data_IF_915975097430
#
_entry.id   IF_915975097430
#
_cell.length_a   1.000
_cell.length_b   1.000
_cell.length_c   1.000
_cell.angle_alpha   90.00
_cell.angle_beta   90.00
_cell.angle_gamma   90.00
#
_symmetry.space_group_name_H-M   'P 1'
#
loop_
_entity.id
_entity.type
_entity.pdbx_description
1 polymer ?
#
# COMPACT_ATOMS: atom_id res chain seq x y z
N UNK A 1 36.88 -16.61 72.15
CA UNK A 1 36.48 -15.20 72.98
C UNK A 1 36.46 -14.60 71.71
N UNK A 2 35.15 -14.46 71.22
CA UNK A 2 34.40 -14.00 70.13
C UNK A 2 33.06 -14.95 69.77
N UNK A 3 33.16 -16.03 70.21
CA UNK A 3 31.88 -17.17 69.70
C UNK A 3 31.19 -17.33 71.26
N UNK A 4 31.08 -17.14 72.10
CA UNK A 4 30.40 -17.21 73.22
C UNK A 4 30.30 -15.98 73.76
N UNK A 5 30.33 -15.20 73.00
CA UNK A 5 29.12 -14.13 74.02
C UNK A 5 27.94 -13.95 72.94
N UNK A 6 28.16 -14.49 71.91
CA UNK A 6 26.86 -14.38 70.80
C UNK A 6 26.23 -16.15 70.71
N UNK A 7 26.39 -16.88 71.62
CA UNK A 7 25.61 -18.08 71.25
C UNK A 7 25.17 -18.67 70.30
N UNK A 8 25.71 -18.38 68.90
CA UNK A 8 25.54 -19.26 67.92
C UNK A 8 26.45 -19.93 67.12
N UNK A 9 26.32 -20.94 66.73
CA UNK A 9 26.68 -22.32 66.14
C UNK A 9 27.47 -21.66 64.38
N UNK A 10 28.65 -22.11 64.76
CA UNK A 10 29.31 -21.94 63.19
C UNK A 10 28.37 -21.94 61.48
N UNK A 11 27.69 -23.04 61.72
CA UNK A 11 26.55 -23.21 61.21
C UNK A 11 25.93 -22.55 60.44
N UNK A 12 26.13 -20.80 61.12
CA UNK A 12 25.04 -19.72 60.37
C UNK A 12 25.53 -19.12 58.32
N UNK A 13 26.83 -19.49 58.54
CA UNK A 13 27.60 -18.49 57.83
C UNK A 13 27.69 -19.43 56.27
N UNK A 14 27.36 -20.79 56.51
CA UNK A 14 27.09 -21.16 55.15
C UNK A 14 25.54 -21.92 54.81
N UNK A 15 24.64 -20.96 55.44
CA UNK A 15 23.04 -20.82 55.24
C UNK A 15 22.49 -19.11 54.55
N UNK A 16 23.50 -18.84 54.25
CA UNK A 16 23.38 -16.98 53.97
C UNK A 16 23.25 -17.32 52.24
N UNK A 17 22.18 -18.64 52.00
CA UNK A 17 21.37 -18.47 50.64
C UNK A 17 19.92 -19.06 50.66
N UNK A 18 19.23 -19.12 51.75
CA UNK A 18 17.61 -19.35 51.97
C UNK A 18 17.38 -18.50 52.78
N UNK A 19 16.35 -17.13 51.96
CA UNK A 19 15.57 -16.57 52.57
C UNK A 19 14.63 -16.60 51.54
N UNK A 20 13.61 -17.34 52.18
CA UNK A 20 11.91 -17.49 51.88
C UNK A 20 11.54 -15.75 52.23
N UNK A 21 9.89 -15.65 52.06
CA UNK A 21 8.95 -14.95 52.96
C UNK A 21 9.04 -13.17 52.59
N UNK A 22 9.79 -12.16 51.77
CA UNK A 22 9.50 -11.23 51.58
C UNK A 22 9.41 -10.59 50.03
N UNK A 23 9.12 -11.29 49.38
CA UNK A 23 9.11 -11.01 47.49
C UNK A 23 7.53 -11.67 46.90
N UNK A 24 7.01 -12.33 47.60
CA UNK A 24 5.59 -12.66 47.16
C UNK A 24 4.49 -11.98 46.38
N UNK A 25 4.26 -10.97 47.48
CA UNK A 25 2.96 -10.07 47.46
C UNK A 25 3.72 -8.62 46.73
N UNK A 26 4.51 -8.04 46.73
CA UNK A 26 4.80 -7.17 45.53
C UNK A 26 5.60 -7.52 44.07
N UNK A 27 5.59 -8.68 43.97
CA UNK A 27 5.91 -9.06 42.56
C UNK A 27 4.40 -9.92 42.09
N UNK A 28 3.54 -10.41 43.12
CA UNK A 28 2.45 -10.50 42.56
C UNK A 28 1.01 -9.22 42.21
N UNK A 29 1.08 -8.28 42.70
CA UNK A 29 0.55 -6.84 42.85
C UNK A 29 1.15 -6.28 41.60
N UNK A 30 2.47 -6.06 40.84
CA UNK A 30 3.18 -5.39 40.15
C UNK A 30 2.84 -6.69 38.85
N UNK A 31 3.01 -8.25 38.75
CA UNK A 31 2.15 -8.24 37.84
C UNK A 31 0.92 -8.75 37.08
N UNK A 32 -0.13 -8.70 38.27
CA UNK A 32 -1.52 -8.07 37.85
C UNK A 32 -1.82 -7.03 37.27
N UNK A 33 -1.18 -5.67 37.60
CA UNK A 33 -1.27 -4.44 36.82
C UNK A 33 -1.25 -4.59 35.58
N UNK A 34 0.56 -5.42 35.42
CA UNK A 34 1.20 -5.53 34.14
C UNK A 34 0.97 -6.59 33.24
N UNK A 35 -0.08 -7.25 33.41
CA UNK A 35 -1.30 -8.40 32.66
C UNK A 35 -2.15 -8.11 32.47
N UNK A 36 -2.86 -6.53 33.47
CA UNK A 36 -4.31 -5.64 33.06
C UNK A 36 -3.61 -5.01 31.94
N UNK A 37 -2.33 -3.92 31.82
CA UNK A 37 -2.04 -3.53 30.64
C UNK A 37 -1.80 -4.29 29.44
N UNK A 38 -0.78 -5.14 30.15
CA UNK A 38 -0.99 -6.08 28.53
C UNK A 38 -2.18 -5.99 27.91
N UNK A 39 -2.82 -6.84 28.48
CA UNK A 39 -4.16 -7.38 28.20
C UNK A 39 -4.83 -6.19 27.56
N UNK A 40 -5.02 -5.13 28.28
CA UNK A 40 -5.66 -3.97 27.60
C UNK A 40 -4.88 -3.06 26.36
N UNK A 41 -3.82 -3.36 26.16
CA UNK A 41 -2.49 -3.07 25.01
C UNK A 41 -3.10 -4.37 23.87
N UNK A 42 -3.29 -5.58 24.67
CA UNK A 42 -3.31 -6.76 23.83
C UNK A 42 -4.79 -6.96 23.03
N UNK A 43 -5.96 -6.08 23.38
CA UNK A 43 -7.23 -5.65 23.33
C UNK A 43 -7.27 -4.59 22.10
N UNK A 44 -6.04 -3.55 22.20
CA UNK A 44 -5.88 -2.16 21.61
C UNK A 44 -5.15 -2.81 20.21
N UNK A 45 -4.66 -3.95 20.46
CA UNK A 45 -3.73 -4.19 19.24
C UNK A 45 -4.49 -5.31 18.54
N UNK A 46 -5.55 -6.24 19.05
CA UNK A 46 -6.16 -7.14 18.78
C UNK A 46 -6.73 -6.11 17.85
N UNK A 47 -6.57 -6.16 15.87
CA UNK A 47 -6.74 -5.92 14.58
C UNK A 47 -8.56 -6.20 14.88
N UNK A 48 -9.25 -5.05 14.21
CA UNK A 48 -10.48 -5.30 13.71
C UNK A 48 -11.01 -6.29 12.66
N UNK A 49 -11.30 -7.62 13.41
CA UNK A 49 -11.58 -8.57 12.27
C UNK A 49 -13.09 -8.79 12.32
N UNK A 50 -13.39 -8.12 11.46
CA UNK A 50 -14.93 -8.36 11.14
C UNK A 50 -15.32 -9.24 9.81
N UNK A 51 -16.11 -9.99 9.75
CA UNK A 51 -16.71 -10.78 8.46
C UNK A 51 -17.75 -10.85 8.07
N UNK A 52 -18.56 -10.40 7.39
CA UNK A 52 -19.79 -10.24 7.59
C UNK A 52 -20.43 -11.70 7.09
N UNK A 53 -21.46 -11.97 7.64
CA UNK A 53 -22.85 -12.98 7.38
C UNK A 53 -23.29 -13.28 6.33
N UNK A 54 -23.25 -12.37 5.34
CA UNK A 54 -23.49 -12.73 3.76
C UNK A 54 -22.54 -13.48 2.71
N UNK A 55 -22.43 -14.54 2.75
CA UNK A 55 -22.13 -15.50 1.90
C UNK A 55 -22.67 -15.96 0.69
N UNK A 56 -22.19 -15.45 -0.09
CA UNK A 56 -22.01 -15.32 -1.72
C UNK A 56 -21.84 -16.74 -2.16
N UNK A 57 -22.09 -17.33 -2.71
CA UNK A 57 -20.97 -19.53 -2.95
C UNK A 57 -19.78 -19.77 -2.06
N UNK A 58 -20.10 -19.46 -0.90
CA UNK A 58 -19.17 -20.05 0.26
C UNK A 58 -17.89 -18.83 0.70
N UNK A 59 -18.09 -17.27 -0.18
CA UNK A 59 -17.16 -16.32 0.06
C UNK A 59 -17.84 -15.71 1.28
N UNK A 60 -17.12 -14.28 1.58
CA UNK A 60 -17.76 -13.67 2.78
C UNK A 60 -17.75 -12.79 1.85
N UNK A 61 -19.21 -11.90 1.57
CA UNK A 61 -19.37 -10.59 0.79
C UNK A 61 -18.28 -9.56 1.85
N UNK A 62 -17.71 -9.26 2.69
CA UNK A 62 -17.21 -8.06 3.19
C UNK A 62 -16.10 -8.76 4.16
N UNK A 63 -15.06 -8.80 4.28
CA UNK A 63 -13.82 -8.86 5.40
C UNK A 63 -12.93 -7.98 5.67
N UNK A 64 -12.70 -7.10 6.50
CA UNK A 64 -11.99 -6.23 7.16
C UNK A 64 -11.51 -7.06 8.12
N UNK A 65 -9.85 -7.04 8.31
CA UNK A 65 -8.83 -7.41 9.03
C UNK A 65 -8.19 -5.94 8.88
N UNK A 66 -8.46 -5.17 10.03
CA UNK A 66 -7.63 -4.10 10.32
C UNK A 66 -6.42 -4.25 11.72
N UNK A 67 -5.17 -5.24 11.60
CA UNK A 67 -3.82 -5.42 12.13
C UNK A 67 -3.09 -4.17 11.99
N UNK A 68 -2.77 -3.37 13.12
CA UNK A 68 -1.48 -3.03 13.43
C UNK A 68 -0.06 -4.61 13.24
N UNK A 69 -1.17 -5.73 13.75
CA UNK A 69 0.59 -6.75 13.42
C UNK A 69 0.66 -6.83 11.70
N UNK A 70 1.82 -6.91 11.23
CA UNK A 70 2.38 -7.70 9.82
C UNK A 70 2.05 -9.61 10.46
N UNK A 71 0.98 -9.72 10.27
CA UNK A 71 1.13 -11.23 10.41
C UNK A 71 0.52 -11.86 9.66
N UNK A 72 0.23 -13.47 9.50
CA UNK A 72 -0.14 -14.10 8.20
C UNK A 72 -2.23 -13.96 8.77
N UNK A 73 -2.58 -13.48 9.54
CA UNK A 73 -3.97 -13.15 9.79
C UNK A 73 -4.50 -11.82 9.15
N UNK A 74 -3.36 -10.87 8.88
CA UNK A 74 -3.86 -9.47 8.50
C UNK A 74 -4.20 -9.34 6.77
N UNK A 75 -4.22 -11.09 6.28
CA UNK A 75 -4.99 -10.83 4.88
C UNK A 75 -6.50 -11.00 4.75
N UNK A 76 -7.16 -9.74 4.75
CA UNK A 76 -8.53 -10.09 4.14
C UNK A 76 -9.06 -10.49 3.13
N UNK A 77 -9.86 -11.42 2.95
CA UNK A 77 -10.72 -12.41 1.52
C UNK A 77 -11.63 -12.02 1.42
N UNK A 78 -12.31 -11.39 0.48
CA UNK A 78 -13.91 -11.68 0.29
C UNK A 78 -14.05 -10.68 -1.19
N UNK A 79 -15.50 -10.50 -1.01
CA UNK A 79 -15.94 -9.21 -2.37
C UNK A 79 -15.24 -8.03 -1.96
N UNK A 80 -15.33 -7.43 -1.00
CA UNK A 80 -15.00 -5.98 -0.31
C UNK A 80 -13.97 -6.92 0.90
N UNK A 81 -12.76 -5.93 0.57
CA UNK A 81 -11.86 -6.44 1.27
C UNK A 81 -11.20 -5.30 1.98
N UNK A 82 -10.79 -4.92 3.39
CA UNK A 82 -10.13 -4.10 3.88
C UNK A 82 -9.24 -4.82 5.01
N UNK A 83 -8.33 -4.10 4.73
CA UNK A 83 -6.86 -4.61 5.28
C UNK A 83 -5.23 -4.43 5.38
N UNK A 84 -4.25 -4.43 5.83
CA UNK A 84 -3.34 -4.36 5.36
C UNK A 84 -2.82 -5.12 4.27
N UNK A 85 -3.42 -6.23 4.52
CA UNK A 85 -3.47 -7.23 2.95
C UNK A 85 -4.93 -7.17 2.34
N UNK A 86 -5.65 -6.81 1.29
CA UNK A 86 -6.46 -7.42 0.92
C UNK A 86 -6.77 -7.90 -0.25
N UNK A 87 -7.59 -8.91 -0.55
CA UNK A 87 -7.96 -9.90 -1.71
C UNK A 87 -9.22 -10.33 -2.41
N UNK A 88 -9.86 -9.24 -2.73
CA UNK A 88 -11.37 -9.44 -3.58
C UNK A 88 -11.56 -8.68 -4.95
N UNK A 89 -13.09 -7.98 -4.77
CA UNK A 89 -13.11 -7.59 -6.03
C UNK A 89 -12.97 -6.25 -5.81
N UNK A 90 -13.40 -5.56 -4.44
CA UNK A 90 -12.86 -4.27 -4.25
C UNK A 90 -12.10 -4.46 -2.86
N UNK A 91 -10.80 -3.95 -2.86
CA UNK A 91 -9.68 -4.20 -2.13
C UNK A 91 -9.24 -3.01 -1.93
N UNK A 92 -8.59 -2.85 -0.19
CA UNK A 92 -8.16 -1.26 0.48
C UNK A 92 -7.48 -1.60 0.90
N UNK A 93 -6.14 -1.39 1.01
CA UNK A 93 -5.28 -2.08 1.91
C UNK A 93 -3.65 -1.06 1.63
N UNK A 94 -2.78 -1.66 2.09
CA UNK A 94 -1.24 -1.80 1.99
C UNK A 94 -0.84 -2.35 0.66
N UNK A 95 -1.10 -3.33 0.76
CA UNK A 95 -1.54 -4.24 -0.26
C UNK A 95 -2.59 -4.62 -0.92
N UNK A 96 -3.26 -4.39 -1.97
CA UNK A 96 -4.49 -4.62 -2.53
C UNK A 96 -4.56 -5.39 -3.78
N UNK A 97 -5.16 -6.47 -3.63
CA UNK A 97 -5.26 -7.56 -4.90
C UNK A 97 -6.38 -7.47 -5.52
N UNK A 98 -7.46 -7.30 -6.58
CA UNK A 98 -8.58 -7.41 -6.91
C UNK A 98 -9.25 -6.69 -8.41
N UNK A 99 -10.46 -7.22 -8.36
CA UNK A 99 -10.71 -6.00 -9.92
C UNK A 99 -10.67 -4.49 -9.46
N UNK A 100 -10.88 -3.86 -8.47
CA UNK A 100 -10.23 -2.81 -8.06
C UNK A 100 -9.39 -2.62 -6.78
N UNK A 101 -9.06 -1.72 -6.94
CA UNK A 101 -7.37 -2.05 -6.08
C UNK A 101 -7.13 -0.48 -5.47
N UNK A 102 -7.37 -0.91 -4.41
CA UNK A 102 -6.79 0.68 -3.55
C UNK A 102 -5.67 0.29 -2.50
N UNK A 103 -4.67 0.83 -2.91
CA UNK A 103 -2.94 1.15 -1.46
C UNK A 103 -1.71 1.18 -1.77
N UNK A 104 -1.34 0.96 -0.91
CA UNK A 104 0.85 1.24 -1.57
C UNK A 104 0.82 0.71 -2.85
N UNK A 105 0.45 -0.75 -3.04
CA UNK A 105 0.69 -1.51 -3.99
C UNK A 105 -0.68 -2.43 -4.35
N UNK A 106 -1.07 -1.79 -5.54
CA UNK A 106 -2.22 -2.32 -5.98
C UNK A 106 -2.09 -2.72 -7.19
N UNK A 107 -2.95 -4.32 -7.29
CA UNK A 107 -2.69 -5.42 -8.58
C UNK A 107 -4.12 -5.27 -8.95
N UNK A 108 -4.55 -5.20 -9.75
CA UNK A 108 -6.41 -4.97 -10.64
C UNK A 108 -6.39 -4.85 -11.70
N UNK A 109 -7.61 -5.17 -12.28
CA UNK A 109 -8.18 -4.18 -14.03
C UNK A 109 -8.27 -2.87 -13.20
N UNK A 110 -8.51 -2.11 -12.23
CA UNK A 110 -8.35 -0.69 -11.93
C UNK A 110 -7.54 -0.61 -10.75
N UNK A 111 -6.66 0.05 -10.66
CA UNK A 111 -5.60 -0.36 -9.71
C UNK A 111 -5.05 1.75 -8.90
N UNK A 112 -5.05 1.83 -8.05
CA UNK A 112 -4.68 3.22 -7.84
C UNK A 112 -3.61 2.95 -6.39
N UNK A 113 -2.45 3.65 -6.33
CA UNK A 113 -1.82 3.62 -5.58
C UNK A 113 0.02 3.70 -5.75
N UNK A 114 0.70 4.01 -4.60
CA UNK A 114 1.96 4.53 -4.74
C UNK A 114 2.02 3.64 -5.87
N UNK A 115 2.43 2.16 -5.92
CA UNK A 115 2.76 0.87 -7.28
C UNK A 115 1.78 0.58 -7.57
N UNK A 116 1.38 0.84 -8.62
CA UNK A 116 0.04 0.61 -9.73
C UNK A 116 0.25 -0.06 -10.56
N UNK A 117 -0.55 -1.52 -11.08
CA UNK A 117 0.03 -2.68 -11.57
C UNK A 117 -1.62 -3.05 -12.46
N UNK A 118 -2.47 -2.90 -13.50
CA UNK A 118 -3.01 -3.36 -14.09
C UNK A 118 -4.17 -2.94 -15.54
N UNK A 119 -5.23 -2.94 -15.96
CA UNK A 119 -5.57 -1.90 -17.17
C UNK A 119 -5.44 -0.75 -16.55
N UNK A 120 -6.36 -0.15 -15.92
CA UNK A 120 -6.24 1.22 -15.83
C UNK A 120 -5.64 1.11 -14.54
N UNK A 121 -3.98 1.65 -14.63
CA UNK A 121 -3.47 2.17 -13.63
C UNK A 121 -2.85 3.75 -13.27
N UNK A 122 -3.00 4.08 -12.11
CA UNK A 122 -3.20 5.75 -11.19
C UNK A 122 -1.81 5.30 -10.38
N UNK A 123 -0.67 6.00 -10.32
CA UNK A 123 0.01 5.51 -9.08
C UNK A 123 1.51 6.66 -9.55
N UNK A 124 2.04 6.91 -8.52
CA UNK A 124 4.04 6.87 -8.52
C UNK A 124 4.46 6.04 -9.96
N UNK A 125 4.24 5.02 -9.41
CA UNK A 125 5.01 3.95 -10.50
C UNK A 125 4.03 3.02 -11.30
N UNK A 126 3.08 3.46 -12.19
CA UNK A 126 1.93 2.90 -13.05
C UNK A 126 2.38 2.25 -14.25
N UNK A 127 2.11 0.91 -14.04
CA UNK A 127 2.25 -0.25 -15.23
C UNK A 127 0.92 -1.01 -15.66
N UNK A 128 0.30 -0.76 -17.07
CA UNK A 128 -0.88 -1.29 -17.72
C UNK A 128 -1.18 -0.51 -19.11
N UNK A 129 -2.69 -0.92 -19.69
CA UNK A 129 -2.62 -0.50 -20.60
C UNK A 129 -3.03 0.98 -20.60
N UNK A 130 -3.66 1.41 -19.74
CA UNK A 130 -3.48 2.71 -19.44
C UNK A 130 -3.18 3.20 -18.31
N UNK A 131 -1.91 4.21 -17.80
CA UNK A 131 -0.99 4.18 -16.67
C UNK A 131 -0.82 5.83 -16.81
N UNK A 132 -1.46 5.94 -15.50
CA UNK A 132 -0.97 7.77 -15.36
C UNK A 132 -0.06 7.84 -14.10
N UNK A 133 0.85 8.54 -13.98
CA UNK A 133 2.16 8.72 -12.58
C UNK A 133 2.73 9.49 -12.76
N UNK A 134 4.30 9.11 -12.58
CA UNK A 134 4.94 10.01 -12.52
C UNK A 134 5.96 9.16 -12.77
N UNK A 135 6.00 7.84 -12.74
CA UNK A 135 6.54 7.07 -13.57
C UNK A 135 5.40 6.16 -14.29
N UNK A 136 5.35 6.03 -15.84
CA UNK A 136 4.04 5.15 -16.34
C UNK A 136 4.43 4.49 -17.13
N UNK A 137 4.52 3.39 -17.87
CA UNK A 137 4.64 2.26 -19.04
C UNK A 137 3.38 1.60 -18.79
N UNK A 138 3.18 1.53 -20.22
CA UNK A 138 1.91 0.87 -20.99
C UNK A 138 1.82 0.95 -22.21
N UNK A 139 0.45 1.14 -22.58
CA UNK A 139 -0.13 1.15 -24.50
C UNK A 139 -0.53 2.47 -24.48
N UNK A 140 -0.98 3.20 -23.45
CA UNK A 140 -1.32 4.32 -23.64
C UNK A 140 -0.54 4.99 -22.11
N UNK A 141 0.67 6.09 -22.25
CA UNK A 141 1.24 6.58 -20.75
C UNK A 141 0.88 7.67 -20.51
N UNK A 142 0.72 8.02 -19.26
CA UNK A 142 0.74 9.71 -19.17
C UNK A 142 1.57 9.92 -17.63
N UNK A 143 2.72 10.59 -17.58
CA UNK A 143 3.62 11.30 -16.26
C UNK A 143 4.35 11.93 -17.00
N UNK A 144 5.54 12.30 -15.57
CA UNK A 144 6.40 12.69 -16.00
C UNK A 144 7.65 12.29 -16.94
N UNK A 145 7.98 10.56 -16.54
CA UNK A 145 8.26 10.04 -17.16
C UNK A 145 7.18 8.81 -17.79
N UNK A 146 7.02 9.10 -19.24
CA UNK A 146 6.14 8.15 -19.85
C UNK A 146 6.88 7.65 -21.12
N UNK A 147 6.44 5.61 -21.05
CA UNK A 147 7.20 4.68 -21.75
C UNK A 147 5.51 3.99 -22.28
N UNK A 148 5.36 4.48 -23.38
CA UNK A 148 4.04 4.34 -23.87
C UNK A 148 4.28 3.75 -25.34
N UNK A 149 3.92 2.45 -25.48
CA UNK A 149 4.00 1.18 -26.81
C UNK A 149 3.17 2.25 -27.68
N UNK A 150 2.10 2.89 -27.49
CA UNK A 150 1.15 3.22 -28.45
C UNK A 150 1.33 5.50 -28.36
N UNK A 151 1.12 5.04 -27.32
CA UNK A 151 0.91 6.83 -27.19
C UNK A 151 1.61 7.25 -25.08
N UNK A 152 2.35 8.54 -25.65
CA UNK A 152 3.37 8.62 -23.87
C UNK A 152 3.19 10.22 -24.32
N UNK A 153 2.27 10.60 -22.94
CA UNK A 153 2.67 12.11 -22.65
C UNK A 153 3.57 12.13 -21.60
N UNK A 154 4.48 13.07 -21.77
CA UNK A 154 5.13 13.41 -20.46
C UNK A 154 5.95 14.47 -20.69
N UNK A 155 6.87 14.53 -19.62
CA UNK A 155 8.47 15.23 -20.03
C UNK A 155 8.84 14.65 -20.35
N UNK A 156 9.50 13.28 -20.21
CA UNK A 156 10.36 12.81 -21.22
C UNK A 156 9.42 11.86 -21.35
N UNK A 157 8.69 11.68 -22.33
CA UNK A 157 8.35 10.71 -23.58
C UNK A 157 8.36 9.42 -24.23
N UNK A 158 8.16 7.93 -24.40
CA UNK A 158 8.98 7.37 -25.27
C UNK A 158 7.95 6.42 -25.76
N UNK A 159 7.64 6.29 -27.04
CA UNK A 159 6.39 5.57 -27.45
C UNK A 159 6.50 5.42 -29.33
N UNK A 160 5.67 5.02 -29.68
CA UNK A 160 5.60 5.13 -31.35
C UNK A 160 5.04 6.43 -31.66
N UNK A 161 3.91 7.19 -30.31
CA UNK A 161 3.53 8.78 -30.17
C UNK A 161 3.77 9.58 -29.18
N UNK A 162 4.81 10.11 -29.61
CA UNK A 162 5.69 10.53 -28.09
C UNK A 162 5.13 12.10 -28.11
N UNK A 163 4.46 12.67 -26.84
CA UNK A 163 4.45 14.01 -26.45
C UNK A 163 5.05 14.60 -25.55
N UNK A 164 5.90 15.50 -25.49
CA UNK A 164 6.63 16.11 -24.35
C UNK A 164 8.06 16.98 -24.92
N UNK A 165 8.43 16.91 -23.37
CA UNK A 165 10.29 18.56 -23.68
C UNK A 165 10.91 16.98 -24.54
N UNK A 166 11.18 16.10 -23.79
CA UNK A 166 12.20 14.84 -24.09
C UNK A 166 11.41 13.93 -24.99
N UNK A 167 11.06 13.75 -26.38
CA UNK A 167 10.12 13.11 -27.37
C UNK A 167 10.83 11.86 -27.88
N UNK A 168 11.20 10.68 -27.87
CA UNK A 168 11.44 9.62 -28.27
C UNK A 168 10.43 8.41 -29.05
N UNK A 169 10.36 8.75 -30.56
CA UNK A 169 9.46 7.59 -30.93
C UNK A 169 9.25 8.23 -32.79
N UNK A 170 8.77 7.27 -33.23
CA UNK A 170 8.35 7.57 -34.72
C UNK A 170 7.75 8.91 -35.01
N UNK A 171 6.25 9.40 -34.36
CA UNK A 171 5.84 10.34 -34.08
C UNK A 171 6.08 11.25 -32.71
N UNK A 172 7.27 12.26 -33.06
CA UNK A 172 7.01 12.83 -31.80
C UNK A 172 7.11 14.71 -31.72
N UNK A 173 6.35 14.57 -30.79
CA UNK A 173 5.96 16.20 -30.62
C UNK A 173 6.40 17.04 -29.62
N UNK A 174 7.51 17.74 -30.05
CA UNK A 174 8.53 18.35 -29.16
C UNK A 174 7.59 19.84 -28.36
N UNK A 175 7.70 19.79 -26.98
CA UNK A 175 7.29 20.88 -26.58
C UNK A 175 8.02 22.51 -26.24
N UNK A 176 8.18 22.77 -27.35
CA UNK A 176 9.39 24.18 -27.59
C UNK A 176 8.86 25.65 -27.37
N UNK A 177 7.59 25.68 -27.86
CA UNK A 177 7.29 27.35 -27.54
C UNK A 177 5.39 27.13 -27.68
N UNK A 178 5.21 25.86 -26.83
CA UNK A 178 3.47 26.36 -26.20
C UNK A 178 2.61 25.49 -27.11
N UNK A 179 2.26 24.19 -27.26
CA UNK A 179 1.42 23.31 -28.46
C UNK A 179 -0.04 23.74 -27.98
N UNK A 180 -0.63 24.07 -28.90
CA UNK A 180 -2.32 24.15 -29.21
C UNK A 180 -3.12 22.98 -28.75
N UNK A 181 -4.21 23.22 -28.13
CA UNK A 181 -4.74 21.71 -27.64
C UNK A 181 -5.12 21.03 -29.02
N UNK A 182 -5.48 21.99 -30.61
CA UNK A 182 -5.51 21.54 -31.74
C UNK A 182 -4.66 20.83 -32.45
N UNK A 183 -3.67 21.38 -32.15
CA UNK A 183 -2.52 20.76 -32.76
C UNK A 183 -2.13 19.30 -32.20
N UNK A 184 -2.69 18.85 -30.88
CA UNK A 184 -2.05 17.56 -29.83
C UNK A 184 -3.47 16.99 -30.39
N UNK A 185 -4.58 17.29 -30.68
CA UNK A 185 -5.83 16.72 -31.17
C UNK A 185 -5.31 15.99 -32.40
N UNK A 186 -5.35 17.09 -33.82
CA UNK A 186 -4.85 16.71 -35.17
C UNK A 186 -3.95 14.74 -34.97
N UNK A 187 -2.73 15.64 -34.32
CA UNK A 187 -2.31 14.77 -33.88
C UNK A 187 -2.14 13.25 -33.70
N UNK A 188 -2.90 13.03 -32.47
CA UNK A 188 -3.98 11.85 -31.74
C UNK A 188 -4.73 11.37 -32.85
N UNK A 189 -5.27 12.34 -33.16
CA UNK A 189 -6.45 11.50 -34.41
C UNK A 189 -5.81 11.22 -36.09
N UNK A 190 -4.28 11.97 -36.36
CA UNK A 190 -4.22 11.08 -37.44
C UNK A 190 -3.36 10.05 -37.13
N UNK A 191 -3.15 9.68 -35.41
CA UNK A 191 -2.21 8.76 -35.20
C UNK A 191 -2.90 7.43 -34.26
N UNK A 192 -3.77 7.78 -34.08
CA UNK A 192 -4.96 6.66 -33.27
C UNK A 192 -6.84 7.20 -32.99
N UNK A 193 -7.28 7.00 -34.32
CA UNK A 193 -8.17 7.26 -34.66
C UNK A 193 -9.69 6.12 -33.44
N UNK A 194 -9.00 5.78 -33.02
CA UNK A 194 -9.56 4.58 -31.92
C UNK A 194 -9.50 5.63 -30.49
N UNK A 195 -8.81 6.06 -30.50
CA UNK A 195 -8.60 7.00 -29.12
C UNK A 195 -10.32 6.91 -28.63
N UNK A 196 -10.39 6.40 -26.75
CA UNK A 196 -11.64 6.98 -26.39
C UNK A 196 -11.68 8.66 -26.08
N UNK A 197 -12.36 8.84 -26.49
CA UNK A 197 -13.04 10.65 -26.30
C UNK A 197 -12.76 11.18 -24.99
N UNK A 198 -12.91 10.87 -23.74
CA UNK A 198 -12.22 11.19 -22.51
C UNK A 198 -10.90 11.06 -21.97
N UNK A 199 -10.47 10.04 -22.68
CA UNK A 199 -8.70 9.40 -22.56
C UNK A 199 -7.83 10.78 -23.45
N UNK A 200 -8.62 10.78 -24.65
CA UNK A 200 -8.17 11.92 -25.35
C UNK A 200 -8.15 13.98 -24.62
N UNK A 201 -9.40 13.97 -24.36
CA UNK A 201 -9.58 15.24 -23.42
C UNK A 201 -8.65 15.17 -22.79
N UNK A 202 -8.66 13.91 -21.70
CA UNK A 202 -7.45 13.78 -20.88
C UNK A 202 -5.89 14.33 -21.11
N UNK A 203 -5.31 13.92 -22.49
CA UNK A 203 -4.35 14.02 -22.43
C UNK A 203 -3.74 15.33 -23.31
N UNK A 204 -4.88 15.73 -24.17
CA UNK A 204 -4.60 16.90 -24.69
C UNK A 204 -5.01 17.90 -23.50
N UNK A 205 -5.56 17.87 -22.09
CA UNK A 205 -5.80 18.67 -20.98
C UNK A 205 -4.33 18.70 -20.74
N UNK A 206 -3.69 17.77 -20.23
CA UNK A 206 -1.99 17.17 -20.04
C UNK A 206 -1.12 17.91 -20.46
N UNK A 207 -1.03 17.56 -22.37
CA UNK A 207 -0.29 18.42 -22.81
C UNK A 207 -0.38 20.02 -22.60
N UNK A 208 -1.67 20.73 -22.52
CA UNK A 208 -1.90 21.82 -22.58
C UNK A 208 -1.55 22.97 -20.93
N UNK A 209 -1.40 21.76 -20.36
CA UNK A 209 -0.86 22.31 -18.77
C UNK A 209 0.65 21.77 -18.53
N UNK A 210 1.15 21.08 -19.42
CA UNK A 210 2.79 20.95 -19.28
C UNK A 210 3.68 22.35 -19.95
N UNK A 211 3.36 23.10 -18.72
CA UNK A 211 4.49 24.43 -18.68
C UNK A 211 6.10 24.60 -18.09
#
# INVERSE_FOLDING_TARGET
MISELFDVSVDYLVKDSMEEDFSGDMYSMGNTRLEEKMDELSRYVKGYQYTSKRHIKGIPLVSIRLGRRLGKESVAKGIIAIGNIAIGVVSLGAVSIGVFSFGALAFGIIALGAMAAGLLAFGAMAVGVIAIGTAAAGLYAGGVTALGKEVAVGVAASGKTAIGETAVGHHCLVWNNGLDAEQIRQFLDRTNPHLWEPLRKFFIFLGQHIK
#
